data_IF_910542964371
#
_entry.id   IF_910542964371
#
_cell.length_a   1.000
_cell.length_b   1.000
_cell.length_c   1.000
_cell.angle_alpha   90.00
_cell.angle_beta   90.00
_cell.angle_gamma   90.00
#
_symmetry.space_group_name_H-M   'P 1'
#
loop_
_entity.id
_entity.type
_entity.pdbx_description
1 polymer ?
#
# COMPACT_ATOMS: atom_id res chain seq x y z
N UNK A 1 9.89 -3.00 11.72
CA UNK A 1 8.46 -2.67 11.26
C UNK A 1 7.87 -4.11 11.60
N UNK A 2 7.19 -3.99 13.21
CA UNK A 2 6.79 -4.95 14.10
C UNK A 2 6.00 -6.00 12.67
N UNK A 3 6.14 -7.63 12.93
CA UNK A 3 4.88 -8.16 12.55
C UNK A 3 3.53 -7.67 12.86
N UNK A 4 2.52 -7.94 12.17
CA UNK A 4 1.36 -7.93 12.40
C UNK A 4 0.24 -8.65 11.58
N UNK A 5 -0.81 -8.83 12.13
CA UNK A 5 -1.25 -10.10 11.78
C UNK A 5 -3.05 -9.39 11.07
N UNK A 6 -3.62 -10.30 10.26
CA UNK A 6 -4.76 -9.76 9.56
C UNK A 6 -5.86 -10.25 11.30
N UNK A 7 -7.02 -9.28 10.81
CA UNK A 7 -8.35 -9.28 11.92
C UNK A 7 -9.52 -10.40 10.89
N UNK A 8 -9.28 -11.92 11.41
CA UNK A 8 -10.01 -12.52 11.05
C UNK A 8 -11.19 -12.30 10.83
N UNK A 9 -12.30 -11.88 11.14
CA UNK A 9 -13.81 -12.23 11.62
C UNK A 9 -14.23 -10.24 11.59
N UNK A 10 -15.21 -10.53 10.58
CA UNK A 10 -16.28 -9.26 10.83
C UNK A 10 -16.41 -8.81 11.98
N UNK A 11 -16.69 -9.14 12.83
CA UNK A 11 -17.29 -9.42 14.05
C UNK A 11 -15.82 -8.14 15.05
N UNK A 12 -15.05 -8.73 14.82
CA UNK A 12 -13.20 -8.27 15.05
C UNK A 12 -13.61 -7.05 14.93
N UNK A 13 -13.66 -7.10 13.42
CA UNK A 13 -13.20 -5.77 12.59
C UNK A 13 -14.31 -4.42 12.71
N UNK A 14 -15.53 -4.76 13.61
CA UNK A 14 -16.48 -3.99 13.94
C UNK A 14 -16.27 -3.72 15.65
N UNK A 15 -15.71 -4.12 16.13
CA UNK A 15 -15.54 -4.00 17.62
C UNK A 15 -14.36 -2.75 17.59
N UNK A 16 -13.27 -3.47 16.97
CA UNK A 16 -11.96 -2.18 16.65
C UNK A 16 -12.76 -0.81 15.94
N UNK A 17 -13.25 -0.54 14.94
CA UNK A 17 -14.18 0.70 14.80
C UNK A 17 -15.25 1.03 15.74
N UNK A 18 -15.77 0.09 15.67
CA UNK A 18 -16.59 0.94 17.74
C UNK A 18 -15.70 1.59 18.39
N UNK A 19 -14.29 1.12 18.78
CA UNK A 19 -13.39 1.54 19.63
C UNK A 19 -12.67 2.71 18.96
N UNK A 20 -12.46 2.81 17.70
CA UNK A 20 -11.98 4.34 17.12
C UNK A 20 -12.93 5.01 17.15
N UNK A 21 -14.68 4.77 16.93
CA UNK A 21 -14.98 6.22 17.07
C UNK A 21 -15.58 6.50 18.27
N UNK A 22 -15.39 5.96 19.24
CA UNK A 22 -15.46 6.28 20.65
C UNK A 22 -14.48 7.24 21.42
N UNK A 23 -13.60 6.51 20.99
CA UNK A 23 -12.26 6.72 22.01
C UNK A 23 -11.33 7.85 20.80
N UNK A 24 -11.31 8.53 19.38
CA UNK A 24 -10.49 8.61 18.63
C UNK A 24 -11.50 9.84 17.54
N UNK A 25 -10.50 10.71 17.06
CA UNK A 25 -11.03 11.27 15.98
C UNK A 25 -11.76 10.84 14.91
N UNK A 26 -12.79 11.11 14.18
CA UNK A 26 -13.29 10.60 13.37
C UNK A 26 -12.57 10.02 11.94
N UNK A 27 -11.11 11.20 11.83
CA UNK A 27 -10.24 10.71 11.02
C UNK A 27 -9.06 9.59 10.96
N UNK A 28 -9.47 8.72 12.45
CA UNK A 28 -8.61 7.59 12.33
C UNK A 28 -9.75 6.46 12.13
N UNK A 29 -11.48 6.57 12.65
CA UNK A 29 -12.23 5.84 11.87
C UNK A 29 -12.50 6.22 10.49
N UNK A 30 -12.20 6.80 9.96
CA UNK A 30 -12.02 6.82 8.39
C UNK A 30 -10.65 6.01 7.51
N UNK A 31 -9.65 6.12 8.76
CA UNK A 31 -8.47 6.01 7.75
C UNK A 31 -8.74 4.09 7.99
N UNK A 32 -9.30 3.51 8.77
CA UNK A 32 -9.68 2.38 9.18
C UNK A 32 -10.34 1.86 7.90
N UNK A 33 -11.95 2.02 7.93
CA UNK A 33 -12.67 2.41 7.17
C UNK A 33 -12.32 2.05 5.58
N UNK A 34 -11.88 3.32 5.33
CA UNK A 34 -11.29 2.69 3.75
C UNK A 34 -10.16 2.09 3.47
N UNK A 35 -9.43 1.79 4.43
CA UNK A 35 -8.05 0.45 4.96
C UNK A 35 -8.56 -1.22 4.67
N UNK A 36 -10.03 -0.83 5.57
CA UNK A 36 -10.55 -2.26 5.53
C UNK A 36 -11.57 -2.20 4.48
N UNK A 37 -11.63 -1.67 3.38
CA UNK A 37 -12.31 -1.85 1.64
C UNK A 37 -11.82 -1.54 0.71
N UNK A 38 -10.50 -0.71 1.16
CA UNK A 38 -9.79 -0.50 -0.58
C UNK A 38 -8.30 -1.60 -0.57
N UNK A 39 -8.36 -1.66 0.63
CA UNK A 39 -6.54 -2.52 0.86
C UNK A 39 -5.69 -1.69 0.58
N UNK A 40 -5.58 -0.40 0.43
CA UNK A 40 -4.83 0.45 0.47
C UNK A 40 -3.69 0.33 1.68
N UNK A 41 -2.08 0.82 0.88
CA UNK A 41 -1.46 1.12 1.97
C UNK A 41 -1.71 2.35 2.87
N UNK A 42 -1.26 2.47 4.46
CA UNK A 42 -1.71 3.71 4.78
C UNK A 42 -0.89 4.87 4.20
N UNK A 43 -0.08 5.01 3.58
CA UNK A 43 1.06 5.85 3.22
C UNK A 43 0.54 6.36 1.88
N UNK A 44 -0.70 5.92 1.27
CA UNK A 44 -1.29 6.05 0.05
C UNK A 44 -3.28 6.43 0.43
N UNK A 45 -3.52 5.92 1.47
CA UNK A 45 -4.58 6.37 2.42
C UNK A 45 -4.60 7.68 2.86
N UNK A 46 -3.64 8.24 3.94
CA UNK A 46 -3.43 9.62 4.23
C UNK A 46 -2.87 10.46 2.98
N UNK A 47 -2.69 10.13 1.86
CA UNK A 47 -2.73 11.22 0.43
C UNK A 47 -4.01 11.41 -0.23
N UNK A 48 -5.26 10.65 0.30
CA UNK A 48 -6.56 10.62 -0.43
C UNK A 48 -6.48 12.38 -0.40
N UNK A 49 -7.25 12.31 -1.73
CA UNK A 49 -7.92 13.69 -1.74
C UNK A 49 -9.27 13.71 -2.34
N UNK A 50 -10.27 14.53 -2.02
CA UNK A 50 -11.60 14.35 -2.38
C UNK A 50 -11.85 14.86 -4.09
N UNK A 51 -10.76 15.49 -5.12
CA UNK A 51 -11.17 15.11 -5.96
C UNK A 51 -10.88 13.80 -6.58
N UNK A 52 -10.50 12.76 -5.98
CA UNK A 52 -9.80 11.66 -6.29
C UNK A 52 -11.40 10.48 -6.39
N UNK A 53 -12.54 10.95 -5.58
CA UNK A 53 -13.29 10.27 -5.65
C UNK A 53 -14.68 10.52 -5.77
N UNK A 54 -15.12 9.88 -6.85
CA UNK A 54 -16.80 10.04 -7.21
C UNK A 54 -17.79 9.77 -6.09
N UNK A 55 -18.35 10.88 -5.60
CA UNK A 55 -18.72 10.58 -4.40
C UNK A 55 -20.72 10.49 -4.77
N UNK A 56 -20.93 10.31 -5.79
CA UNK A 56 -22.07 9.90 -6.32
C UNK A 56 -22.06 7.94 -6.56
N UNK A 57 -21.10 7.52 -7.00
CA UNK A 57 -21.62 5.72 -7.27
C UNK A 57 -20.07 5.54 -6.47
N UNK A 58 -19.08 5.89 -5.57
CA UNK A 58 -17.94 5.62 -4.64
C UNK A 58 -16.96 5.18 -5.09
N UNK A 59 -16.68 5.26 -6.98
CA UNK A 59 -15.37 5.31 -7.59
C UNK A 59 -14.55 5.82 -7.13
N UNK A 60 -13.29 5.34 -6.74
CA UNK A 60 -12.23 6.28 -6.38
C UNK A 60 -10.79 5.88 -7.69
N UNK A 61 -9.99 6.79 -7.34
CA UNK A 61 -8.63 6.61 -8.62
C UNK A 61 -7.48 6.92 -7.80
N UNK A 62 -6.61 6.64 -7.30
CA UNK A 62 -5.58 7.17 -6.85
C UNK A 62 -4.18 6.53 -8.08
N UNK A 63 -2.90 7.04 -7.50
CA UNK A 63 -1.57 7.26 -7.79
C UNK A 63 -0.73 6.14 -7.20
N UNK A 64 -0.40 5.37 -7.15
CA UNK A 64 0.49 4.51 -5.88
C UNK A 64 1.52 4.82 -6.03
N UNK A 65 2.02 5.48 -4.61
CA UNK A 65 3.49 5.69 -4.13
C UNK A 65 4.52 4.48 -4.22
N UNK A 66 4.04 3.57 -3.98
CA UNK A 66 5.40 2.24 -4.35
C UNK A 66 5.26 1.67 -6.16
N UNK A 67 4.55 1.71 -6.23
CA UNK A 67 4.25 1.32 -8.23
C UNK A 67 5.04 1.98 -8.59
N UNK A 68 4.48 3.39 -8.27
CA UNK A 68 5.30 4.50 -8.94
C UNK A 68 6.87 4.84 -9.03
N UNK A 69 7.13 4.62 -7.56
CA UNK A 69 8.49 5.13 -7.76
C UNK A 69 9.22 3.66 -8.34
N UNK A 70 8.74 1.82 -8.57
CA UNK A 70 9.12 1.27 -8.64
C UNK A 70 9.16 1.49 -10.35
N UNK A 71 8.21 1.94 -11.04
CA UNK A 71 8.49 2.10 -12.25
C UNK A 71 9.47 3.07 -12.66
N UNK A 72 9.63 4.72 -12.11
CA UNK A 72 10.56 5.50 -12.20
C UNK A 72 12.25 4.86 -11.82
N UNK A 73 12.13 4.25 -10.89
CA UNK A 73 13.64 3.49 -10.91
C UNK A 73 13.91 2.50 -11.99
N UNK A 74 13.43 1.97 -12.44
CA UNK A 74 13.12 0.87 -13.54
C UNK A 74 13.94 1.97 -14.82
N UNK A 75 12.51 3.05 -15.30
CA UNK A 75 13.05 3.95 -16.41
C UNK A 75 14.72 4.33 -16.13
N UNK A 76 14.90 4.83 -14.93
CA UNK A 76 16.28 5.25 -15.06
C UNK A 76 17.37 3.99 -15.02
N UNK A 77 17.05 2.98 -14.41
CA UNK A 77 18.35 1.71 -14.89
C UNK A 77 18.23 1.64 -16.73
N UNK A 78 17.13 1.69 -17.22
CA UNK A 78 17.31 1.87 -18.43
C UNK A 78 18.03 2.44 -19.13
N UNK A 79 17.60 3.60 -18.80
CA UNK A 79 19.01 4.87 -19.10
C UNK A 79 20.50 4.47 -18.64
N UNK A 80 20.81 4.19 -17.44
CA UNK A 80 21.94 3.55 -16.77
C UNK A 80 22.63 2.63 -17.85
N UNK A 81 21.89 1.17 -18.13
CA UNK A 81 22.39 0.12 -18.92
C UNK A 81 22.74 0.85 -20.24
N UNK A 82 21.75 1.89 -21.56
CA UNK A 82 22.62 2.17 -22.29
C UNK A 82 24.04 3.75 -22.15
N UNK A 83 23.96 4.06 -21.40
CA UNK A 83 25.27 4.88 -20.61
C UNK A 83 26.44 4.17 -20.34
N UNK A 84 26.34 2.80 -19.90
CA UNK A 84 27.00 2.17 -19.71
C UNK A 84 27.33 1.54 -20.84
N UNK A 85 26.81 0.83 -21.72
CA UNK A 85 27.20 0.91 -23.49
C UNK A 85 27.83 1.82 -23.94
N UNK A 86 27.28 2.72 -24.23
CA UNK A 86 28.41 4.05 -24.32
C UNK A 86 29.72 4.45 -24.10
N UNK A 87 29.50 4.16 -22.73
CA UNK A 87 31.12 3.96 -21.84
C UNK A 87 31.56 2.77 -22.20
N UNK A 88 31.42 1.90 -22.70
CA UNK A 88 32.13 0.79 -23.18
C UNK A 88 32.67 1.18 -24.32
N UNK A 89 31.58 1.59 -25.35
CA UNK A 89 32.24 1.78 -26.74
C UNK A 89 33.30 2.74 -26.83
N UNK A 90 32.86 3.98 -25.54
CA UNK A 90 33.94 5.25 -26.12
C UNK A 90 35.55 4.90 -25.26
N UNK A 91 35.43 3.76 -24.77
CA UNK A 91 36.73 3.89 -24.24
C UNK A 91 37.32 2.46 -24.75
N UNK A 92 36.92 1.84 -25.73
CA UNK A 92 37.23 0.93 -26.58
C UNK A 92 37.84 1.22 -27.90
N UNK A 93 37.13 2.83 -27.93
CA UNK A 93 37.27 3.26 -29.17
C UNK A 93 38.81 4.17 -29.41
N UNK A 94 39.40 4.75 -27.85
CA UNK A 94 40.33 5.07 -27.55
C UNK A 94 40.97 4.29 -27.32
N UNK A 95 41.29 2.87 -26.87
CA UNK A 95 42.16 1.86 -26.74
C UNK A 95 42.61 1.51 -24.93
N UNK A 96 41.62 1.79 -24.63
CA UNK A 96 41.75 2.17 -22.84
C UNK A 96 41.15 0.85 -22.51
N UNK A 97 41.79 -0.03 -22.41
CA UNK A 97 41.17 -1.46 -22.25
C UNK A 97 41.22 -1.44 -20.70
N UNK A 98 41.63 -0.72 -19.42
CA UNK A 98 42.11 -0.93 -18.18
C UNK A 98 40.50 -0.32 -17.80
N UNK A 99 40.01 0.89 -18.17
CA UNK A 99 39.08 1.22 -18.33
C UNK A 99 37.46 0.86 -18.37
N UNK A 100 37.82 -0.12 -19.66
CA UNK A 100 37.02 -0.26 -20.20
C UNK A 100 36.60 -1.76 -19.78
N UNK A 101 37.56 -2.85 -19.10
CA UNK A 101 37.29 -3.66 -18.05
C UNK A 101 36.61 -3.42 -16.82
N UNK A 102 37.37 -2.09 -16.46
CA UNK A 102 36.49 -1.58 -14.66
C UNK A 102 34.76 -1.06 -15.59
N UNK A 103 34.42 -0.94 -16.66
CA UNK A 103 33.01 -0.51 -16.85
C UNK A 103 32.11 -1.62 -16.86
N UNK A 104 32.90 -2.82 -17.56
CA UNK A 104 32.43 -4.16 -17.74
C UNK A 104 31.95 -4.68 -16.69
N UNK A 105 32.51 -4.47 -15.64
CA UNK A 105 31.96 -5.50 -14.09
C UNK A 105 31.26 -4.39 -13.26
N UNK A 106 31.17 -3.44 -13.93
CA UNK A 106 30.73 -2.40 -12.96
C UNK A 106 28.97 -2.28 -13.17
N UNK A 107 28.24 -2.57 -11.88
CA UNK A 107 27.03 -2.83 -12.30
C UNK A 107 26.14 -1.21 -13.05
N UNK A 108 25.15 -1.09 -13.91
CA UNK A 108 24.85 0.40 -14.48
C UNK A 108 24.29 1.08 -13.39
N UNK A 109 23.78 0.73 -12.18
CA UNK A 109 23.91 1.59 -10.95
C UNK A 109 24.68 2.47 -10.40
N UNK A 110 25.61 1.69 -10.49
CA UNK A 110 27.24 2.47 -10.07
C UNK A 110 27.88 3.08 -10.84
N UNK A 111 27.57 3.14 -12.06
CA UNK A 111 28.06 3.88 -13.74
C UNK A 111 28.35 5.27 -13.60
N UNK A 112 27.55 5.85 -12.49
CA UNK A 112 27.45 7.41 -12.26
C UNK A 112 29.09 7.96 -12.11
N UNK A 113 29.28 6.91 -11.56
CA UNK A 113 30.42 7.40 -10.78
C UNK A 113 32.07 7.35 -11.80
N UNK A 114 31.47 6.73 -13.32
CA UNK A 114 32.72 6.63 -14.25
C UNK A 114 32.45 7.64 -15.28
N UNK A 115 31.33 8.19 -15.60
CA UNK A 115 31.20 9.30 -16.11
C UNK A 115 31.80 10.25 -16.41
N UNK A 116 32.42 10.88 -17.71
CA UNK A 116 32.89 12.09 -17.62
C UNK A 116 32.17 13.14 -18.24
N UNK A 117 33.24 14.47 -17.18
CA UNK A 117 32.24 15.77 -17.00
C UNK A 117 31.45 15.91 -17.74
N UNK A 118 31.97 15.88 -19.01
CA UNK A 118 31.25 16.66 -20.59
C UNK A 118 30.00 16.12 -20.11
N UNK A 119 29.88 14.90 -19.78
CA UNK A 119 28.30 14.12 -20.54
C UNK A 119 27.47 13.72 -19.41
N UNK A 120 27.78 14.56 -18.04
CA UNK A 120 26.90 14.53 -16.76
C UNK A 120 25.65 15.79 -17.02
N UNK A 121 25.52 16.51 -17.60
CA UNK A 121 24.73 17.08 -17.92
C UNK A 121 23.70 16.34 -19.02
N UNK A 122 24.01 15.76 -20.23
CA UNK A 122 23.16 15.39 -21.20
C UNK A 122 22.73 13.57 -20.28
N UNK A 123 23.44 13.08 -19.31
CA UNK A 123 22.78 11.83 -18.66
C UNK A 123 21.83 12.28 -18.06
N UNK A 124 22.17 13.18 -16.83
CA UNK A 124 21.57 13.67 -16.19
C UNK A 124 19.73 14.29 -16.17
N UNK A 125 19.95 14.71 -17.41
CA UNK A 125 18.68 14.97 -18.51
C UNK A 125 17.67 14.12 -19.22
N UNK A 126 18.75 13.07 -19.82
CA UNK A 126 18.01 11.44 -20.03
C UNK A 126 17.87 10.81 -18.63
N UNK A 127 18.12 10.50 -17.82
CA UNK A 127 17.87 10.61 -16.28
C UNK A 127 16.36 11.14 -16.14
N UNK A 128 16.68 12.48 -15.99
CA UNK A 128 15.42 12.96 -15.50
C UNK A 128 13.82 12.98 -16.42
N UNK A 129 14.33 13.21 -17.59
CA UNK A 129 13.01 13.02 -18.79
C UNK A 129 12.76 11.73 -18.58
N UNK A 130 13.68 10.38 -18.56
CA UNK A 130 12.85 9.03 -18.55
C UNK A 130 12.01 8.42 -17.34
N UNK A 131 12.19 9.18 -16.13
CA UNK A 131 11.70 9.27 -14.77
C UNK A 131 10.51 10.28 -14.91
N UNK A 132 10.43 11.19 -15.40
CA UNK A 132 9.52 12.17 -15.63
C UNK A 132 8.29 11.34 -16.60
N UNK A 133 8.63 10.73 -17.80
CA UNK A 133 7.95 10.06 -18.74
C UNK A 133 7.53 8.32 -18.39
N UNK A 134 7.43 8.34 -17.35
CA UNK A 134 7.55 6.71 -16.61
C UNK A 134 5.78 7.14 -16.00
N UNK A 135 4.93 6.58 -17.05
CA UNK A 135 3.76 6.75 -16.16
C UNK A 135 3.34 6.28 -15.22
N UNK A 136 2.51 7.24 -13.90
CA UNK A 136 2.41 6.55 -12.66
C UNK A 136 1.39 5.60 -12.70
N UNK A 137 1.85 4.50 -11.80
CA UNK A 137 0.60 3.07 -11.00
C UNK A 137 -0.56 3.78 -10.42
N UNK A 138 -1.26 3.72 -11.71
CA UNK A 138 -2.89 4.29 -10.98
C UNK A 138 -3.76 2.91 -10.17
N UNK A 139 -4.42 2.95 -9.81
CA UNK A 139 -5.58 2.05 -8.89
C UNK A 139 -6.72 2.39 -8.18
N UNK A 140 -7.55 1.69 -8.74
CA UNK A 140 -9.41 1.75 -8.43
C UNK A 140 -9.93 0.82 -7.66
N UNK A 141 -10.69 1.67 -6.99
CA UNK A 141 -11.24 0.66 -5.96
C UNK A 141 -12.75 1.46 -5.74
N UNK A 142 -13.80 1.34 -4.87
CA UNK A 142 -14.54 1.24 -4.33
C UNK A 142 -14.72 1.67 -3.40
N UNK A 143 -15.84 2.53 -2.65
CA UNK A 143 -16.02 2.56 -1.33
C UNK A 143 -17.45 2.74 -0.80
N UNK A 144 -17.96 2.22 0.18
CA UNK A 144 -19.26 1.70 0.81
C UNK A 144 -20.12 3.45 0.68
N UNK A 145 -21.06 3.59 0.67
CA UNK A 145 -21.75 4.85 0.67
C UNK A 145 -21.90 5.17 2.01
N UNK A 146 -21.66 4.39 2.96
CA UNK A 146 -21.83 4.77 4.69
C UNK A 146 -20.34 5.08 4.85
N UNK A 147 -19.27 5.07 4.20
CA UNK A 147 -17.93 6.08 4.13
C UNK A 147 -18.57 7.16 3.20
N UNK A 148 -18.87 7.20 1.93
CA UNK A 148 -19.32 8.43 1.14
C UNK A 148 -19.97 9.55 1.90
N UNK A 149 -21.05 9.22 2.71
CA UNK A 149 -21.83 10.04 3.43
C UNK A 149 -21.14 10.66 4.24
N UNK A 150 -20.12 10.28 4.77
CA UNK A 150 -19.32 10.54 6.00
C UNK A 150 -18.58 11.38 5.53
N UNK A 151 -17.76 11.61 4.04
CA UNK A 151 -16.56 11.67 3.38
C UNK A 151 -17.61 13.61 2.88
N UNK A 152 -18.74 13.25 2.47
CA UNK A 152 -19.82 14.70 2.56
C UNK A 152 -19.97 15.22 3.08
N UNK A 153 -20.46 14.64 4.41
CA UNK A 153 -20.70 15.79 5.48
C UNK A 153 -19.42 16.33 6.29
N UNK A 154 -18.09 15.66 6.03
CA UNK A 154 -16.70 16.60 6.62
C UNK A 154 -16.13 17.20 5.53
N UNK A 155 -16.53 16.87 4.04
CA UNK A 155 -16.20 18.22 3.06
C UNK A 155 -16.63 19.61 3.73
N UNK A 156 -18.01 19.17 3.60
CA UNK A 156 -18.78 20.50 3.76
C UNK A 156 -18.32 20.85 5.04
N UNK A 157 -18.29 20.35 6.17
CA UNK A 157 -17.99 20.97 7.62
C UNK A 157 -16.09 21.88 7.20
N UNK A 158 -15.74 20.88 6.86
CA UNK A 158 -14.27 21.80 6.20
C UNK A 158 -13.88 22.45 5.25
N UNK A 159 -15.50 23.14 4.66
CA UNK A 159 -15.13 23.69 2.84
C UNK A 159 -14.04 25.04 3.18
N UNK A 160 -14.33 25.86 3.98
CA UNK A 160 -13.58 27.13 4.12
C UNK A 160 -12.01 26.95 4.12
N UNK A 161 -11.62 25.37 4.29
CA UNK A 161 -10.14 25.59 5.00
C UNK A 161 -9.89 25.58 3.00
N UNK A 162 -9.95 25.42 2.21
CA UNK A 162 -9.67 25.29 0.36
C UNK A 162 -8.69 24.64 0.34
N UNK A 163 -8.83 23.15 1.41
CA UNK A 163 -7.75 21.81 1.08
C UNK A 163 -8.33 20.78 0.38
N UNK A 164 -7.73 19.88 -0.65
CA UNK A 164 -8.40 18.84 -1.01
C UNK A 164 -8.14 17.96 -0.49
N UNK A 165 -7.30 17.88 0.55
CA UNK A 165 -6.66 16.32 1.48
C UNK A 165 -7.82 16.22 2.13
N UNK A 166 -8.28 14.90 2.67
CA UNK A 166 -9.05 14.37 3.25
C UNK A 166 -8.76 14.24 4.70
N UNK A 167 -7.44 14.03 4.73
CA UNK A 167 -6.43 13.66 5.95
C UNK A 167 -5.39 14.98 6.67
N UNK A 168 -5.68 15.79 6.01
CA UNK A 168 -4.89 17.29 6.52
C UNK A 168 -5.23 17.40 8.01
N UNK A 169 -4.09 17.25 8.61
CA UNK A 169 -4.11 18.06 10.28
C UNK A 169 -5.12 18.78 11.06
N UNK A 170 -5.35 19.85 10.15
CA UNK A 170 -5.55 21.07 10.28
C UNK A 170 -7.81 21.05 10.32
N UNK A 171 -7.95 19.35 9.79
CA UNK A 171 -9.11 19.03 9.76
C UNK A 171 -9.19 18.08 11.10
N UNK A 172 -8.51 18.03 12.08
CA UNK A 172 -8.62 17.15 12.78
C UNK A 172 -8.89 18.03 14.45
N UNK A 173 -9.87 17.08 15.28
CA UNK A 173 -10.02 17.87 16.38
C UNK A 173 -8.97 18.38 17.69
N UNK A 174 -8.30 18.12 17.60
CA UNK A 174 -6.58 18.35 18.23
C UNK A 174 -6.63 19.51 18.20
N UNK A 175 -6.48 20.64 19.09
CA UNK A 175 -5.71 21.96 18.98
C UNK A 175 -4.50 22.39 18.54
N UNK A 176 -3.33 21.12 18.80
CA UNK A 176 -2.08 21.04 18.63
C UNK A 176 -1.82 20.39 16.96
N UNK A 177 -2.51 19.29 16.92
CA UNK A 177 -2.86 18.91 15.15
C UNK A 177 -3.37 20.16 14.00
N UNK A 178 -4.55 21.28 14.94
CA UNK A 178 -5.35 22.19 14.13
C UNK A 178 -3.74 23.30 13.69
N UNK A 179 -3.26 23.57 14.38
CA UNK A 179 -1.85 24.42 14.27
C UNK A 179 -0.73 24.10 13.46
N UNK A 180 -0.49 22.88 13.01
CA UNK A 180 0.44 22.33 12.08
C UNK A 180 0.26 22.12 10.71
N UNK A 181 0.91 22.57 10.02
CA UNK A 181 0.57 21.92 8.49
C UNK A 181 0.86 20.62 8.14
N UNK A 182 0.41 20.26 7.07
CA UNK A 182 0.49 18.72 6.60
C UNK A 182 -0.72 17.69 6.81
N UNK A 183 -0.31 16.52 6.52
CA UNK A 183 -1.03 15.53 6.42
C UNK A 183 -1.07 14.72 7.68
N UNK A 184 -1.96 14.12 8.34
CA UNK A 184 -2.26 12.96 9.65
C UNK A 184 -1.00 11.97 8.97
N UNK A 185 -0.52 11.90 10.34
CA UNK A 185 1.13 10.86 9.85
C UNK A 185 0.79 9.34 10.06
N UNK A 186 1.72 8.77 9.51
CA UNK A 186 1.43 7.01 9.66
C UNK A 186 2.05 6.60 11.25
N UNK A 187 2.92 7.90 11.69
CA UNK A 187 3.09 7.01 13.55
C UNK A 187 1.66 7.89 14.21
N UNK A 188 1.33 8.48 13.41
CA UNK A 188 -0.09 8.77 14.55
C UNK A 188 -1.21 7.35 14.10
N UNK A 189 -1.40 6.82 13.22
CA UNK A 189 -1.95 6.13 12.64
C UNK A 189 -1.49 4.72 13.54
N UNK A 190 -0.23 4.73 13.56
CA UNK A 190 0.43 3.51 14.27
C UNK A 190 -0.24 3.07 15.80
N UNK A 191 0.33 4.51 16.28
CA UNK A 191 -0.15 5.22 17.65
C UNK A 191 -1.45 4.51 18.29
N UNK A 192 -2.52 4.84 17.45
CA UNK A 192 -3.64 4.76 17.61
C UNK A 192 -4.52 3.02 17.49
N UNK A 193 -3.67 2.17 16.18
CA UNK A 193 -4.05 1.62 15.66
C UNK A 193 -3.37 0.44 16.39
N UNK A 194 -2.43 0.75 17.15
CA UNK A 194 -1.29 -0.58 17.98
C UNK A 194 -2.14 -0.87 19.11
N UNK A 195 -3.37 0.42 19.60
CA UNK A 195 -4.30 0.13 20.95
C UNK A 195 -4.92 -0.63 20.95
N UNK A 196 -5.60 -1.22 19.44
CA UNK A 196 -6.73 -2.01 19.57
C UNK A 196 -6.08 -3.88 19.76
N UNK A 197 -4.64 -3.82 20.04
CA UNK A 197 -4.21 -4.91 20.01
C UNK A 197 -4.96 -5.73 22.01
N UNK A 198 -4.45 -4.95 22.68
CA UNK A 198 -5.48 -4.71 24.24
C UNK A 198 -6.55 -4.97 23.98
N UNK A 199 -7.14 -4.14 23.56
CA UNK A 199 -9.19 -4.17 23.00
C UNK A 199 -9.16 -5.17 22.44
N UNK A 200 -8.74 -6.16 21.62
CA UNK A 200 -8.69 -7.56 20.87
C UNK A 200 -8.62 -8.09 21.94
N UNK A 201 -7.41 -8.43 22.96
CA UNK A 201 -7.58 -9.02 23.41
C UNK A 201 -8.42 -9.28 24.56
N UNK A 202 -8.86 -8.06 25.10
CA UNK A 202 -9.93 -8.67 25.96
C UNK A 202 -11.19 -9.50 26.05
N UNK A 203 -10.99 -9.16 24.01
CA UNK A 203 -12.64 -10.24 23.83
C UNK A 203 -12.31 -11.20 23.68
N UNK A 204 -10.73 -11.85 24.06
CA UNK A 204 -10.02 -13.43 23.79
C UNK A 204 -9.46 -13.31 22.35
N UNK A 205 -9.15 -12.15 21.65
CA UNK A 205 -8.59 -12.18 20.47
C UNK A 205 -7.25 -11.72 20.23
N UNK A 206 -6.27 -12.83 20.34
CA UNK A 206 -4.81 -12.73 20.36
C UNK A 206 -4.28 -12.04 18.68
N UNK A 207 -3.95 -11.21 18.55
CA UNK A 207 -3.47 -10.14 17.49
C UNK A 207 -3.24 -8.73 17.52
N UNK A 208 -1.85 -8.88 17.01
CA UNK A 208 -0.91 -7.49 16.98
C UNK A 208 -1.36 -6.63 15.88
N UNK A 209 -1.97 -6.04 16.17
CA UNK A 209 -2.73 -4.69 15.30
C UNK A 209 -1.50 -3.71 14.58
N UNK A 210 -1.68 -3.19 13.69
CA UNK A 210 -0.98 -1.75 13.53
C UNK A 210 -1.48 -1.76 11.95
N UNK A 211 -0.47 -0.67 11.46
CA UNK A 211 -0.72 -0.34 9.97
C UNK A 211 -0.85 -0.92 8.67
N UNK A 212 -0.39 -2.24 8.70
CA UNK A 212 -0.55 -3.33 7.72
C UNK A 212 -2.06 -4.08 7.91
N UNK A 213 -2.11 -4.13 9.44
CA UNK A 213 -3.18 -5.22 9.63
C UNK A 213 -4.58 -4.71 9.07
N UNK A 214 -4.95 -3.87 8.08
CA UNK A 214 -5.67 -3.07 7.31
C UNK A 214 -5.57 -3.70 6.24
N UNK A 215 -4.69 -3.46 5.43
CA UNK A 215 -4.36 -4.44 4.30
C UNK A 215 -4.35 -5.94 4.28
N UNK A 216 -3.76 -6.47 5.13
CA UNK A 216 -3.40 -8.04 5.87
C UNK A 216 -5.53 -8.46 5.70
N UNK A 217 -6.25 -7.90 6.86
CA UNK A 217 -7.72 -8.24 6.86
C UNK A 217 -8.77 -7.88 5.55
N UNK A 218 -7.80 -6.92 4.80
CA UNK A 218 -9.15 -6.65 3.44
C UNK A 218 -8.54 -7.37 2.86
N UNK A 219 -7.37 -7.79 2.65
CA UNK A 219 -6.45 -9.24 1.48
C UNK A 219 -7.22 -10.63 2.08
N UNK A 220 -7.32 -10.51 3.43
CA UNK A 220 -7.97 -11.81 4.05
C UNK A 220 -9.60 -12.09 3.65
N UNK A 221 -10.38 -10.96 3.62
CA UNK A 221 -11.77 -10.81 3.56
C UNK A 221 -12.11 -10.93 1.97
N UNK A 222 -11.57 -10.62 1.27
CA UNK A 222 -11.22 -10.61 0.23
C UNK A 222 -11.28 -12.18 -0.70
N UNK A 223 -10.34 -12.42 -0.18
CA UNK A 223 -9.96 -13.81 -0.53
C UNK A 223 -11.15 -15.03 -0.03
N UNK A 224 -11.80 -14.39 1.13
CA UNK A 224 -12.88 -15.90 1.60
C UNK A 224 -13.99 -15.20 1.05
N UNK A 225 -14.52 -14.11 0.65
CA UNK A 225 -15.81 -13.33 -0.04
C UNK A 225 -15.49 -14.04 -1.45
N UNK A 226 -14.24 -13.80 -2.44
CA UNK A 226 -14.41 -14.43 -3.57
C UNK A 226 -14.10 -16.05 -3.81
N UNK A 227 -14.62 -16.66 -3.00
CA UNK A 227 -14.39 -17.92 -3.05
C UNK A 227 -13.10 -18.65 -2.83
N UNK A 228 -12.17 -17.98 -2.20
CA UNK A 228 -10.49 -18.36 -2.11
C UNK A 228 -9.83 -18.31 -3.85
N UNK A 229 -10.24 -17.05 -4.57
CA UNK A 229 -9.47 -17.15 -5.94
C UNK A 229 -8.33 -16.27 -5.28
N UNK A 230 -7.36 -16.95 -5.53
CA UNK A 230 -5.96 -16.51 -5.00
C UNK A 230 -5.46 -15.72 -6.56
N UNK A 231 -5.67 -16.19 -7.48
CA UNK A 231 -5.12 -14.97 -8.83
C UNK A 231 -5.85 -13.80 -8.89
N UNK A 232 -6.93 -13.37 -8.29
CA UNK A 232 -7.51 -12.32 -7.97
C UNK A 232 -7.42 -11.45 -6.95
N UNK A 233 -7.13 -12.58 -5.84
CA UNK A 233 -6.00 -11.30 -4.82
C UNK A 233 -4.54 -10.90 -4.80
N UNK A 234 -4.14 -12.06 -5.62
CA UNK A 234 -2.65 -11.26 -5.93
C UNK A 234 -2.80 -10.22 -6.74
N UNK A 235 -3.83 -10.12 -7.80
CA UNK A 235 -4.08 -9.27 -8.81
C UNK A 235 -4.21 -7.65 -8.06
N UNK A 236 -5.37 -7.88 -6.80
CA UNK A 236 -6.15 -6.74 -6.39
C UNK A 236 -5.04 -5.92 -5.29
N UNK A 237 -4.29 -7.21 -4.68
CA UNK A 237 -3.15 -6.77 -3.85
C UNK A 237 -1.47 -6.18 -4.62
N UNK A 238 -1.28 -6.45 -5.42
CA UNK A 238 -0.62 -6.55 -6.52
C UNK A 238 0.98 -7.52 -5.87
N UNK A 239 0.79 -8.74 -5.50
CA UNK A 239 1.73 -9.45 -5.08
C UNK A 239 2.59 -10.46 -6.16
N UNK A 240 3.09 -10.85 -6.24
CA UNK A 240 4.12 -11.76 -7.40
C UNK A 240 4.27 -12.88 -7.11
N UNK A 241 3.50 -13.72 -6.20
CA UNK A 241 3.49 -15.00 -5.74
C UNK A 241 2.38 -15.14 -4.88
N UNK A 242 1.79 -16.71 -4.78
CA UNK A 242 0.73 -17.40 -4.41
C UNK A 242 1.14 -17.36 -2.69
N UNK A 243 2.29 -17.54 -2.13
CA UNK A 243 2.94 -17.98 -1.83
C UNK A 243 3.32 -16.81 -0.61
N UNK A 244 3.39 -15.47 -1.08
CA UNK A 244 3.57 -14.09 -0.27
C UNK A 244 2.32 -14.32 0.29
N UNK A 245 1.54 -14.27 -1.01
CA UNK A 245 -0.46 -13.63 -0.58
C UNK A 245 -1.31 -14.73 0.42
N UNK A 246 -0.28 -16.28 0.72
CA UNK A 246 -1.07 -16.52 1.76
C UNK A 246 -0.73 -16.55 2.97
N UNK A 247 0.79 -16.42 3.07
CA UNK A 247 1.73 -15.84 4.53
C UNK A 247 1.18 -14.58 4.80
N UNK A 248 0.72 -13.41 3.78
CA UNK A 248 0.11 -12.07 4.04
C UNK A 248 -1.09 -12.30 4.49
N UNK A 249 -2.41 -12.75 4.17
CA UNK A 249 -3.56 -13.24 4.84
C UNK A 249 -2.85 -14.40 6.14
N UNK A 250 -2.64 -14.64 6.17
CA UNK A 250 -2.21 -15.60 7.66
C UNK A 250 -2.85 -16.70 7.27
N UNK A 251 -3.15 -17.30 6.20
CA UNK A 251 -3.00 -18.72 5.94
C UNK A 251 -1.82 -19.53 6.09
N UNK A 252 -1.61 -19.82 7.61
CA UNK A 252 -0.82 -20.95 7.77
C UNK A 252 -0.97 -22.80 7.91
N UNK A 253 -0.50 -23.10 8.36
CA UNK A 253 -0.40 -24.94 8.10
C UNK A 253 -2.03 -25.26 8.90
N UNK A 254 -2.27 -24.55 9.66
CA UNK A 254 -3.18 -24.87 10.62
C UNK A 254 -4.47 -24.48 9.76
N UNK A 255 -4.81 -24.39 8.98
CA UNK A 255 -5.89 -24.05 8.21
C UNK A 255 -6.16 -25.57 7.25
N UNK A 256 -4.28 -25.92 6.68
CA UNK A 256 -4.59 -26.98 6.15
C UNK A 256 -4.81 -28.26 6.74
N UNK A 257 -4.82 -28.48 7.81
CA UNK A 257 -5.11 -29.14 8.78
C UNK A 257 -6.81 -29.48 9.08
N UNK A 258 -7.44 -27.88 9.15
CA UNK A 258 -8.68 -27.51 9.16
C UNK A 258 -9.47 -28.33 8.20
N UNK A 259 -8.49 -28.58 6.69
CA UNK A 259 -9.48 -28.27 5.74
C UNK A 259 -9.25 -29.97 5.19
N UNK A 260 -8.10 -30.46 5.82
CA UNK A 260 -8.26 -31.82 5.75
C UNK A 260 -9.30 -32.88 7.08
N UNK A 261 -9.89 -31.93 7.82
CA UNK A 261 -10.75 -32.56 9.15
C UNK A 261 -12.17 -32.12 8.68
N UNK A 262 -11.91 -30.92 7.81
CA UNK A 262 -13.91 -30.77 7.45
C UNK A 262 -13.66 -32.01 6.30
N UNK A 263 -12.28 -32.24 5.80
CA UNK A 263 -12.86 -33.30 4.16
C UNK A 263 -13.23 -34.96 4.77
N UNK A 264 -12.65 -35.03 5.75
CA UNK A 264 -13.26 -36.46 7.04
C UNK A 264 -14.75 -36.04 6.80
N UNK A 265 -14.90 -34.93 7.69
CA UNK A 265 -16.42 -34.53 8.19
C UNK A 265 -17.24 -34.58 6.93
N UNK A 266 -17.01 -34.22 5.74
CA UNK A 266 -17.57 -33.78 4.64
C UNK A 266 -18.20 -35.53 3.77
N UNK A 267 -16.96 -36.30 3.72
CA UNK A 267 -17.18 -37.86 3.42
C UNK A 267 -17.62 -38.88 3.92
N UNK A 268 -17.98 -38.45 5.86
CA UNK A 268 -18.37 -38.97 6.57
C UNK A 268 -20.01 -38.78 6.68
N UNK A 269 -20.54 -37.63 6.02
CA UNK A 269 -22.02 -37.73 6.18
C UNK A 269 -21.97 -38.78 4.91
N UNK A 270 -23.50 -39.68 5.54
CA UNK A 270 -23.69 -40.42 4.85
C UNK A 270 -25.26 -40.07 3.78
N UNK A 271 -24.76 -40.12 2.42
CA UNK A 271 -25.85 -40.08 1.27
C UNK A 271 -26.88 -40.87 1.44
N UNK A 272 -27.77 -39.67 1.97
CA UNK A 272 -29.17 -40.32 1.94
C UNK A 272 -29.68 -40.82 0.33
N UNK A 273 -28.92 -42.36 0.22
CA UNK A 273 -29.80 -42.56 -1.57
C UNK A 273 -31.00 -42.97 -1.37
#
# INVERSE_FOLDING_TARGET
>A
MSYVEPIKTRKHLKHAERYLKKNHDLAFTLVWNIGIESGLRISDILKLQYRNINLSNGQCEIIESKGTLARRAKAKMRVLKKVKEELLFHYQARGLSKKMSIIYITPPQLIVSFIPKSWESTVNERVKHAIDSASPVTRTFYLSESILITLKQRKQEYKELANDYIFNRQTLSSNRAKGGEGLLTRQACWYVFSKLTAILKEIGVDVKVGCHTLRKSFARHLYFATGKDIGLLMTVIGHQSESMSLRYIGLSKDETELAQKKLIVYLSRKTRI
#
